data_IF_641776436389
#
_entry.id   IF_641776436389
#
_cell.length_a   1.000
_cell.length_b   1.000
_cell.length_c   1.000
_cell.angle_alpha   90.00
_cell.angle_beta   90.00
_cell.angle_gamma   90.00
#
_symmetry.space_group_name_H-M   'P 1'
#
loop_
_entity.id
_entity.type
_entity.pdbx_description
1 polymer ?
#
# COMPACT_ATOMS: atom_id res chain seq x y z
N UNK A 1 -1.02 -16.49 2.94
CA UNK A 1 -1.50 -14.82 2.68
C UNK A 1 -0.34 -14.30 1.52
N UNK A 2 -1.16 -14.15 0.72
CA UNK A 2 -0.21 -13.53 -0.72
C UNK A 2 -0.08 -12.14 -0.20
N UNK A 3 1.28 -12.14 0.22
CA UNK A 3 1.77 -10.48 0.77
C UNK A 3 2.32 -10.20 -1.12
N UNK A 4 1.97 -8.70 -1.27
CA UNK A 4 2.90 -8.08 -2.05
C UNK A 4 4.29 -8.19 -1.78
N UNK A 5 5.39 -7.72 -2.67
CA UNK A 5 6.43 -7.85 -2.32
C UNK A 5 6.61 -5.86 -2.35
N UNK A 6 7.41 -5.32 -1.24
CA UNK A 6 7.54 -4.17 -0.98
C UNK A 6 7.40 -3.07 -2.39
N UNK A 7 8.36 -3.73 -3.41
CA UNK A 7 8.33 -2.86 -4.84
C UNK A 7 7.58 -3.73 -5.90
N UNK A 8 7.15 -4.43 -5.85
CA UNK A 8 5.71 -5.38 -6.34
C UNK A 8 5.23 -4.99 -7.84
N UNK A 9 5.30 -3.78 -8.23
CA UNK A 9 4.99 -2.45 -9.29
C UNK A 9 6.28 -2.85 -9.99
N UNK A 10 7.43 -2.76 -9.92
CA UNK A 10 8.81 -2.38 -10.95
C UNK A 10 9.52 -3.47 -10.81
N UNK A 11 9.45 -4.89 -9.62
CA UNK A 11 9.98 -6.38 -9.96
C UNK A 11 9.75 -6.74 -10.68
N UNK A 12 10.54 -7.15 -11.17
CA UNK A 12 10.51 -8.92 -12.67
C UNK A 12 9.59 -7.54 -13.90
N UNK A 13 8.52 -8.33 -14.45
CA UNK A 13 8.42 -8.12 -15.88
C UNK A 13 7.23 -7.15 -15.65
N UNK A 14 7.21 -5.82 -16.09
CA UNK A 14 6.83 -4.79 -16.25
C UNK A 14 5.50 -4.76 -17.27
N UNK A 15 4.75 -5.46 -16.76
CA UNK A 15 3.79 -5.30 -17.68
C UNK A 15 1.90 -4.96 -17.11
N UNK A 16 1.51 -4.45 -17.45
CA UNK A 16 0.15 -4.03 -17.13
C UNK A 16 -0.90 -5.22 -16.62
N UNK A 17 -0.94 -6.21 -17.91
CA UNK A 17 -2.37 -7.12 -17.18
C UNK A 17 -1.18 -7.73 -15.91
N UNK A 18 -0.53 -8.41 -16.40
CA UNK A 18 0.49 -9.33 -15.21
C UNK A 18 -0.03 -8.60 -13.40
N UNK A 19 0.77 -7.09 -13.62
CA UNK A 19 0.69 -6.59 -12.15
C UNK A 19 -1.02 -6.41 -12.29
N UNK A 20 -1.53 -5.77 -13.13
CA UNK A 20 -3.16 -5.40 -13.07
C UNK A 20 -4.02 -6.90 -11.98
N UNK A 21 -3.86 -7.72 -12.59
CA UNK A 21 -4.32 -9.48 -12.18
C UNK A 21 -3.78 -9.45 -10.55
N UNK A 22 -2.27 -9.64 -10.56
CA UNK A 22 -1.75 -9.73 -9.14
C UNK A 22 -2.71 -8.70 -8.26
N UNK A 23 -2.60 -7.42 -8.37
CA UNK A 23 -2.91 -6.31 -7.56
C UNK A 23 -4.96 -7.33 -6.85
N UNK A 24 -5.47 -7.19 -8.65
CA UNK A 24 -6.67 -7.99 -7.96
C UNK A 24 -6.86 -9.11 -7.04
N UNK A 25 -5.77 -9.76 -7.44
CA UNK A 25 -5.85 -10.96 -6.21
C UNK A 25 -5.81 -10.83 -4.73
N UNK A 26 -4.78 -9.93 -5.10
CA UNK A 26 -4.07 -8.88 -3.63
C UNK A 26 -5.36 -8.16 -2.74
N UNK A 27 -5.90 -7.63 -3.55
CA UNK A 27 -7.21 -6.80 -2.96
C UNK A 27 -8.07 -7.34 -2.64
N UNK A 28 -8.55 -8.78 -3.86
CA UNK A 28 -9.59 -9.69 -3.36
C UNK A 28 -9.46 -10.65 -1.76
N UNK A 29 -7.97 -11.02 -1.69
CA UNK A 29 -7.97 -11.86 -0.47
C UNK A 29 -7.79 -10.67 0.95
N UNK A 30 -7.46 -9.57 0.69
CA UNK A 30 -7.87 -8.09 1.43
C UNK A 30 -9.18 -7.92 2.28
N UNK A 31 -10.13 -7.75 0.99
CA UNK A 31 -11.70 -7.94 1.27
C UNK A 31 -12.28 -8.63 2.03
N UNK A 32 -11.69 -9.91 1.67
CA UNK A 32 -12.36 -11.57 2.68
C UNK A 32 -11.81 -11.05 3.84
N UNK A 33 -10.66 -10.61 4.38
CA UNK A 33 -10.79 -10.26 5.88
C UNK A 33 -11.14 -9.08 6.46
N UNK A 34 -11.59 -8.20 5.76
CA UNK A 34 -12.41 -7.21 5.79
C UNK A 34 -14.13 -7.26 6.05
N UNK A 35 -14.76 -8.09 5.22
CA UNK A 35 -15.69 -9.32 5.47
C UNK A 35 -15.57 -9.87 7.09
N UNK A 36 -15.05 -10.29 7.11
CA UNK A 36 -14.46 -10.93 8.17
C UNK A 36 -14.33 -10.04 9.49
N UNK A 37 -14.47 -8.48 9.55
CA UNK A 37 -14.10 -7.70 10.60
C UNK A 37 -12.89 -7.61 11.06
N UNK A 38 -11.44 -8.32 10.60
CA UNK A 38 -10.20 -8.55 10.66
C UNK A 38 -9.23 -7.36 9.76
N UNK A 39 -9.76 -6.17 10.37
CA UNK A 39 -8.87 -4.72 9.77
C UNK A 39 -7.49 -5.29 9.76
N UNK A 40 -6.24 -5.46 10.97
CA UNK A 40 -5.16 -5.57 11.24
C UNK A 40 -4.98 -7.00 11.06
N UNK A 41 -3.72 -7.19 10.77
CA UNK A 41 -2.74 -6.02 10.16
C UNK A 41 -2.90 -5.78 8.67
N UNK A 42 -3.80 -6.03 8.05
CA UNK A 42 -4.40 -6.37 6.37
C UNK A 42 -4.22 -4.89 6.00
N UNK A 43 -5.02 -3.59 6.66
CA UNK A 43 -5.17 -2.55 6.47
C UNK A 43 -4.32 -1.87 6.46
N UNK A 44 -2.77 -1.91 6.95
CA UNK A 44 -1.49 -1.29 7.62
C UNK A 44 -0.62 -1.79 6.63
N UNK A 45 -0.95 -2.78 5.39
CA UNK A 45 0.23 -3.87 4.82
C UNK A 45 -0.33 -2.63 3.13
N UNK A 46 -1.94 -2.88 2.99
CA UNK A 46 -2.36 -1.87 2.17
C UNK A 46 -2.06 -0.25 2.12
N UNK A 47 -2.04 -0.16 3.17
CA UNK A 47 -1.45 1.62 3.08
C UNK A 47 0.21 2.03 2.87
N UNK A 48 0.31 0.71 3.40
CA UNK A 48 2.16 0.72 3.17
C UNK A 48 2.57 0.57 1.52
N UNK A 49 1.63 -0.25 0.50
CA UNK A 49 1.72 -0.27 -0.47
C UNK A 49 1.00 0.89 -1.71
N UNK A 50 0.44 1.25 -1.34
CA UNK A 50 -0.40 2.40 -1.56
C UNK A 50 0.71 4.08 -1.54
N UNK A 51 1.08 4.03 -0.27
CA UNK A 51 2.53 4.78 0.07
C UNK A 51 3.65 4.76 -1.25
N UNK A 52 3.86 3.32 -1.30
CA UNK A 52 4.91 3.15 -2.16
C UNK A 52 4.72 3.89 -3.32
N UNK A 53 3.49 3.31 -4.15
CA UNK A 53 3.13 3.31 -5.81
C UNK A 53 2.92 4.88 -5.18
N UNK A 54 2.43 5.68 -4.35
CA UNK A 54 2.59 6.93 -4.53
C UNK A 54 3.56 8.32 -4.76
N UNK A 55 4.66 7.36 -3.25
CA UNK A 55 6.07 8.30 -3.55
C UNK A 55 6.54 7.94 -4.37
N UNK A 56 6.29 6.84 -5.10
CA UNK A 56 7.29 6.37 -6.80
C UNK A 56 6.88 7.48 -7.56
N UNK A 57 5.62 7.54 -7.66
CA UNK A 57 4.85 8.32 -9.01
C UNK A 57 5.75 9.79 -8.78
N UNK A 58 5.18 10.72 -7.39
CA UNK A 58 5.71 11.89 -7.06
C UNK A 58 6.55 12.20 -6.70
N UNK A 59 7.86 10.97 -6.34
CA UNK A 59 9.67 11.42 -6.44
C UNK A 59 10.60 10.84 -8.05
N UNK A 60 9.71 11.36 -8.63
CA UNK A 60 10.46 11.49 -10.03
C UNK A 60 11.52 11.82 -10.51
N UNK A 61 12.66 12.43 -9.39
CA UNK A 61 14.33 12.84 -9.42
C UNK A 61 14.55 12.41 -8.33
N UNK A 62 14.19 12.61 -7.07
CA UNK A 62 14.56 12.72 -5.91
C UNK A 62 14.47 11.21 -5.29
N UNK A 63 15.15 10.31 -5.17
CA UNK A 63 14.41 8.53 -4.76
C UNK A 63 15.30 8.68 -3.88
N UNK A 64 15.88 9.35 -2.48
CA UNK A 64 16.58 9.32 -1.24
C UNK A 64 15.71 9.85 -0.41
N UNK A 65 15.43 11.03 -0.32
CA UNK A 65 14.81 11.61 1.02
C UNK A 65 13.42 11.12 1.63
N UNK A 66 12.84 11.08 0.78
CA UNK A 66 11.19 10.61 0.43
C UNK A 66 10.41 9.39 0.41
N UNK A 67 11.45 8.98 0.49
CA UNK A 67 10.38 6.96 0.55
C UNK A 67 10.67 6.46 1.76
N UNK A 68 9.32 6.11 2.26
CA UNK A 68 8.93 5.49 3.49
C UNK A 68 9.87 4.56 4.35
N UNK A 69 10.41 4.60 5.45
CA UNK A 69 11.35 4.34 6.56
C UNK A 69 11.52 2.74 6.52
N UNK A 70 10.51 2.05 5.77
CA UNK A 70 10.45 1.03 5.90
C UNK A 70 11.29 -0.09 4.78
N UNK A 71 11.30 0.57 3.83
CA UNK A 71 12.30 0.36 2.82
C UNK A 71 13.40 0.16 2.98
N UNK A 72 14.33 -1.28 2.57
CA UNK A 72 15.35 -1.02 2.97
C UNK A 72 16.57 -0.04 1.63
N UNK A 73 17.28 0.33 2.25
CA UNK A 73 18.68 1.03 1.14
C UNK A 73 18.80 0.28 -0.21
N UNK A 74 18.87 -1.29 0.20
CA UNK A 74 19.13 -2.24 -1.13
C UNK A 74 17.78 -2.11 -2.20
N UNK A 75 16.49 -1.82 -1.77
CA UNK A 75 15.38 -1.77 -2.22
C UNK A 75 15.22 -0.18 -2.72
N UNK A 76 15.74 0.85 -2.41
CA UNK A 76 15.55 2.18 -3.02
C UNK A 76 16.46 2.34 -4.25
N UNK A 77 17.74 1.77 -3.83
CA UNK A 77 18.91 1.61 -5.10
C UNK A 77 18.24 0.82 -6.28
N UNK A 78 17.73 -0.27 -6.25
CA UNK A 78 17.23 -1.15 -7.31
C UNK A 78 15.51 -0.17 -7.82
N UNK A 79 15.43 -0.10 -6.90
CA UNK A 79 13.88 0.84 -7.56
C UNK A 79 14.77 2.02 -8.73
N UNK A 80 15.76 2.59 -7.76
CA UNK A 80 16.80 4.01 -8.77
C UNK A 80 16.92 3.67 -10.04
N UNK A 81 18.18 2.43 -10.06
CA UNK A 81 18.32 1.81 -11.42
C UNK A 81 17.48 1.76 -12.24
N UNK A 82 16.64 1.06 -11.76
CA UNK A 82 15.07 0.49 -12.73
C UNK A 82 14.84 1.34 -13.00
N UNK A 83 14.36 3.24 -12.58
CA UNK A 83 14.09 4.16 -12.88
C UNK A 83 15.01 5.15 -13.98
N UNK A 84 15.99 5.32 -13.79
CA UNK A 84 16.86 5.63 -14.74
C UNK A 84 16.97 4.59 -16.14
N UNK A 85 17.08 3.08 -15.64
CA UNK A 85 17.06 2.60 -16.99
C UNK A 85 15.47 2.61 -18.04
N UNK A 86 14.48 3.05 -17.31
CA UNK A 86 13.15 3.00 -18.22
C UNK A 86 13.22 4.31 -18.25
N UNK A 87 13.60 5.55 -18.20
CA UNK A 87 13.40 6.71 -18.43
C UNK A 87 14.04 6.54 -20.26
N UNK A 88 14.98 5.94 -20.31
CA UNK A 88 15.44 5.79 -21.94
C UNK A 88 14.66 4.96 -23.01
N UNK A 89 13.74 4.53 -22.29
CA UNK A 89 12.25 3.16 -22.77
C UNK A 89 11.24 4.33 -22.82
N UNK A 90 10.60 5.16 -23.51
CA UNK A 90 9.25 5.60 -23.41
C UNK A 90 8.19 4.89 -23.36
N UNK A 91 8.04 3.69 -23.99
CA UNK A 91 7.10 2.83 -23.43
C UNK A 91 7.18 2.15 -22.64
N UNK A 92 8.12 1.37 -22.08
CA UNK A 92 7.89 0.93 -20.68
C UNK A 92 7.86 2.09 -19.62
N UNK A 93 8.12 3.39 -19.71
CA UNK A 93 7.94 4.21 -18.55
C UNK A 93 6.62 4.53 -18.63
N UNK A 94 5.74 4.46 -19.71
CA UNK A 94 4.22 4.67 -19.57
C UNK A 94 3.49 3.32 -19.39
N UNK A 95 3.78 2.32 -19.47
CA UNK A 95 3.20 0.90 -18.61
C UNK A 95 3.53 1.02 -17.63
N UNK A 96 4.46 1.62 -16.98
CA UNK A 96 4.74 1.70 -15.46
C UNK A 96 3.24 2.74 -15.12
N UNK A 97 3.64 3.92 -15.50
CA UNK A 97 2.27 4.97 -15.33
C UNK A 97 1.07 4.09 -15.07
N UNK A 98 0.96 3.59 -16.20
CA UNK A 98 -0.54 2.89 -15.78
C UNK A 98 -0.83 1.69 -14.99
N UNK A 99 0.45 1.04 -14.65
CA UNK A 99 0.25 0.12 -13.76
C UNK A 99 0.36 1.03 -12.35
N UNK A 100 0.72 1.85 -11.93
CA UNK A 100 0.94 2.78 -11.09
C UNK A 100 -0.63 3.73 -10.67
N UNK A 101 -1.08 4.32 -12.01
CA UNK A 101 -2.56 5.07 -11.90
C UNK A 101 -3.86 3.85 -11.59
N UNK A 102 -3.47 2.59 -12.37
CA UNK A 102 -4.97 1.56 -11.74
C UNK A 102 -4.34 1.50 -10.62
N UNK A 103 -3.45 0.95 -9.83
CA UNK A 103 -3.39 0.61 -8.70
C UNK A 103 -3.44 1.35 -7.48
N UNK A 104 -3.00 2.82 -7.99
CA UNK A 104 -3.31 3.84 -6.59
C UNK A 104 -4.62 3.94 -6.78
N UNK A 105 -5.70 4.14 -7.70
CA UNK A 105 -7.07 4.26 -7.82
C UNK A 105 -7.97 2.78 -6.89
N UNK A 106 -7.43 1.82 -7.48
CA UNK A 106 -8.19 0.84 -6.48
C UNK A 106 -7.67 0.46 -5.06
N UNK A 107 -6.28 0.59 -4.60
CA UNK A 107 -5.66 0.83 -3.44
C UNK A 107 -6.99 1.75 -2.32
N UNK A 108 -6.76 3.20 -3.25
CA UNK A 108 -7.39 4.19 -2.52
C UNK A 108 -8.86 3.42 -2.00
N UNK A 109 -9.64 3.27 -3.06
CA UNK A 109 -10.68 2.68 -2.95
C UNK A 109 -11.03 1.89 -1.70
N UNK A 110 -10.45 0.55 -1.72
CA UNK A 110 -10.19 -0.40 -0.71
C UNK A 110 -10.13 0.03 0.68
N UNK A 111 -8.85 1.21 0.66
CA UNK A 111 -8.62 1.72 2.39
C UNK A 111 -9.65 2.13 2.46
N UNK A 112 -10.44 3.34 1.65
CA UNK A 112 -11.33 3.66 2.17
C UNK A 112 -12.58 2.72 2.75
N UNK A 113 -12.95 1.57 2.05
CA UNK A 113 -13.74 0.75 3.09
C UNK A 113 -13.07 -0.12 4.20
N UNK A 114 -11.74 0.25 4.37
CA UNK A 114 -11.20 -0.84 5.58
C UNK A 114 -11.49 0.58 6.59
N UNK A 115 -11.14 1.98 6.18
CA UNK A 115 -11.41 3.16 7.14
C UNK A 115 -12.96 3.03 7.61
N UNK A 116 -13.80 2.54 6.58
CA UNK A 116 -14.74 3.05 7.14
C UNK A 116 -15.85 1.82 8.35
N UNK A 117 -14.88 1.04 8.05
CA UNK A 117 -14.69 -0.53 9.42
C UNK A 117 -14.35 0.17 10.63
N UNK A 118 -13.22 0.57 10.36
CA UNK A 118 -12.73 1.67 11.37
C UNK A 118 -13.82 2.07 12.26
N UNK A 119 -13.91 3.00 11.45
CA UNK A 119 -14.88 4.35 12.00
C UNK A 119 -16.06 3.63 12.83
N UNK A 120 -16.84 2.73 12.04
CA UNK A 120 -17.74 2.03 12.40
C UNK A 120 -17.16 1.61 14.18
N UNK A 121 -16.08 0.97 14.09
CA UNK A 121 -15.31 0.31 15.43
C UNK A 121 -15.30 0.95 16.39
N UNK A 122 -14.72 2.31 15.94
CA UNK A 122 -14.43 3.56 17.21
C UNK A 122 -15.63 4.17 17.56
N UNK A 123 -16.76 4.42 16.97
CA UNK A 123 -17.90 5.06 17.06
C UNK A 123 -18.58 3.93 18.13
N UNK A 124 -18.60 3.00 18.28
CA UNK A 124 -19.52 1.86 19.04
C UNK A 124 -18.89 1.23 20.28
N UNK A 125 -17.51 1.74 20.27
CA UNK A 125 -16.13 1.37 21.40
C UNK A 125 -16.63 2.15 22.65
N UNK A 126 -16.84 1.28 23.44
CA UNK A 126 -17.21 1.82 24.62
C UNK A 126 -15.84 1.10 25.52
N UNK A 127 -14.47 1.73 26.30
CA UNK A 127 -13.36 1.35 27.18
C UNK A 127 -13.61 1.81 28.57
N UNK A 128 -13.80 0.83 29.61
CA UNK A 128 -14.24 1.10 30.85
C UNK A 128 -12.92 -0.01 32.01
N UNK A 129 -12.36 1.15 32.47
CA UNK A 129 -11.38 0.31 33.51
C UNK A 129 -11.99 -0.47 34.25
N UNK A 130 -10.70 -1.79 34.17
CA UNK A 130 -11.19 -2.93 35.39
C UNK A 130 -10.67 -2.91 36.62
N UNK A 131 -10.98 -2.88 38.17
CA UNK A 131 -10.17 -2.20 38.76
C UNK A 131 -11.01 -1.50 40.03
N UNK A 132 -10.28 -0.81 41.05
CA UNK A 132 -10.01 -0.19 41.92
C UNK A 132 -9.57 1.36 41.47
N UNK A 133 -10.54 2.30 40.94
CA UNK A 133 -10.83 3.50 41.15
C UNK A 133 -10.29 3.85 41.77
N UNK A 134 -9.78 4.89 42.46
CA UNK A 134 -9.24 5.68 43.59
C UNK A 134 -10.85 6.61 43.31
N UNK A 135 -11.41 6.73 45.08
CA UNK A 135 -12.34 7.99 44.91
C UNK A 135 -11.75 9.32 44.80
N UNK A 136 -12.34 10.61 43.89
CA UNK A 136 -11.91 11.80 43.81
C UNK A 136 -11.88 11.95 45.20
N UNK A 137 -10.85 12.86 45.74
CA UNK A 137 -10.38 13.57 46.83
C UNK A 137 -11.16 15.08 46.69
#
# INVERSE_FOLDING_TARGET
MKKLSETWFAEGYIDFELKKYTLLAYLQAINQYFDENKLYPQLADLIFHYNNIVAFRENKRYLQEQFPKKLTGIQIEQLQGLYEQMIEDNELIQELENIINFAAGRMKTTISSGTEIYEFVEENLSIAPIGILPLDV
#
